data_IF_518349338979
#
_entry.id   IF_518349338979
#
_cell.length_a   1.000
_cell.length_b   1.000
_cell.length_c   1.000
_cell.angle_alpha   90.00
_cell.angle_beta   90.00
_cell.angle_gamma   90.00
#
_symmetry.space_group_name_H-M   'P 1'
#
loop_
_entity.id
_entity.type
_entity.pdbx_description
1 polymer ?
#
# COMPACT_ATOMS: atom_id res chain seq x y z
N UNK A 1 20.45 -6.37 -63.25
CA UNK A 1 19.59 -5.66 -62.43
C UNK A 1 18.52 -6.75 -62.09
N UNK A 2 18.65 -7.00 -60.85
CA UNK A 2 17.96 -8.06 -59.95
C UNK A 2 16.68 -7.01 -59.27
N UNK A 3 15.31 -7.68 -60.30
CA UNK A 3 14.58 -6.90 -59.49
C UNK A 3 14.30 -7.26 -58.13
N UNK A 4 14.74 -6.49 -57.26
CA UNK A 4 13.78 -7.27 -55.76
C UNK A 4 12.36 -7.21 -55.63
N UNK A 5 12.08 -8.25 -55.17
CA UNK A 5 10.40 -8.52 -55.58
C UNK A 5 9.89 -7.43 -54.17
N UNK A 6 8.58 -7.12 -54.48
CA UNK A 6 8.48 -6.33 -53.02
C UNK A 6 7.39 -6.89 -51.98
N UNK A 7 7.57 -8.30 -52.51
CA UNK A 7 6.51 -9.31 -51.12
C UNK A 7 7.91 -9.55 -50.22
N UNK A 8 9.36 -9.37 -50.58
CA UNK A 8 10.16 -9.41 -49.86
C UNK A 8 10.71 -8.17 -48.54
N UNK A 9 10.32 -6.97 -49.28
CA UNK A 9 10.34 -5.95 -48.47
C UNK A 9 9.02 -6.11 -47.13
N UNK A 10 7.93 -6.50 -47.70
CA UNK A 10 6.77 -6.41 -47.04
C UNK A 10 6.44 -6.98 -45.74
N UNK A 11 7.40 -8.29 -46.24
CA UNK A 11 7.61 -9.56 -45.08
C UNK A 11 8.44 -8.84 -43.92
N UNK A 12 9.36 -8.33 -44.23
CA UNK A 12 10.59 -8.23 -43.66
C UNK A 12 10.05 -6.81 -42.20
N UNK A 13 9.10 -6.33 -42.68
CA UNK A 13 8.54 -5.31 -42.25
C UNK A 13 7.57 -5.12 -41.11
N UNK A 14 6.95 -6.29 -42.11
CA UNK A 14 5.87 -6.86 -40.66
C UNK A 14 6.65 -7.65 -39.67
N UNK A 15 7.47 -8.43 -39.74
CA UNK A 15 8.53 -8.96 -38.78
C UNK A 15 9.46 -8.25 -38.08
N UNK A 16 9.70 -6.93 -38.21
CA UNK A 16 10.45 -5.88 -37.45
C UNK A 16 8.96 -5.10 -36.46
N UNK A 17 8.24 -5.14 -37.41
CA UNK A 17 7.15 -4.02 -36.27
C UNK A 17 5.94 -5.16 -35.26
N UNK A 18 6.43 -6.78 -35.66
CA UNK A 18 5.77 -7.92 -34.33
C UNK A 18 7.13 -8.04 -33.42
N UNK A 19 8.11 -8.04 -34.01
CA UNK A 19 9.40 -7.93 -33.11
C UNK A 19 9.44 -6.53 -32.09
N UNK A 20 9.38 -5.28 -32.48
CA UNK A 20 9.28 -4.29 -32.21
C UNK A 20 8.07 -3.83 -30.98
N UNK A 21 6.55 -4.08 -31.93
CA UNK A 21 5.46 -4.20 -30.81
C UNK A 21 5.68 -5.22 -30.12
N UNK A 22 6.28 -6.16 -30.10
CA UNK A 22 6.30 -7.48 -28.51
C UNK A 22 7.42 -7.07 -27.78
N UNK A 23 8.70 -6.28 -28.04
CA UNK A 23 8.98 -5.59 -27.35
C UNK A 23 8.60 -4.63 -26.23
N UNK A 24 7.86 -4.07 -26.90
CA UNK A 24 7.39 -2.66 -26.71
C UNK A 24 5.85 -3.04 -25.36
N UNK A 25 5.63 -4.10 -25.82
CA UNK A 25 4.14 -4.54 -25.14
C UNK A 25 4.90 -5.07 -23.72
N UNK A 26 6.20 -5.84 -24.02
CA UNK A 26 6.77 -6.58 -22.33
C UNK A 26 7.23 -5.39 -21.59
N UNK A 27 7.87 -4.46 -22.50
CA UNK A 27 8.18 -3.47 -21.59
C UNK A 27 7.12 -2.70 -20.57
N UNK A 28 5.60 -2.41 -21.24
CA UNK A 28 4.82 -1.56 -20.65
C UNK A 28 3.62 -2.20 -19.24
N UNK A 29 4.21 -4.20 -20.03
CA UNK A 29 3.80 -4.96 -18.38
C UNK A 29 4.60 -5.20 -17.23
N UNK A 30 6.11 -4.56 -17.23
CA UNK A 30 6.96 -4.29 -16.45
C UNK A 30 6.25 -3.40 -15.54
N UNK A 31 6.23 -2.08 -16.29
CA UNK A 31 5.38 -0.96 -15.12
C UNK A 31 4.00 -1.08 -14.66
N UNK A 32 3.53 -2.09 -14.76
CA UNK A 32 1.93 -2.12 -14.26
C UNK A 32 2.15 -3.20 -13.38
N UNK A 33 3.61 -3.62 -12.89
CA UNK A 33 4.09 -4.49 -11.24
C UNK A 33 4.58 -3.35 -10.28
N UNK A 34 4.84 -2.61 -10.80
CA UNK A 34 5.58 -1.38 -9.83
C UNK A 34 4.68 -1.15 -8.60
N UNK A 35 5.72 -1.56 -7.42
CA UNK A 35 5.06 -1.72 -6.22
C UNK A 35 6.23 -0.65 -5.28
N UNK A 36 5.63 0.01 -4.18
CA UNK A 36 4.54 0.40 -3.58
C UNK A 36 3.99 1.18 -4.04
N UNK A 37 2.75 2.11 -4.47
CA UNK A 37 2.17 2.58 -4.66
C UNK A 37 1.34 3.17 -3.66
N UNK A 38 1.96 4.83 -3.17
CA UNK A 38 1.30 5.77 -2.14
C UNK A 38 0.02 6.33 -2.25
N UNK A 39 -0.90 5.66 -1.79
CA UNK A 39 -2.14 6.04 -1.77
C UNK A 39 -2.77 6.84 -1.13
N UNK A 40 -3.66 7.79 -1.33
CA UNK A 40 -4.60 8.31 -0.27
C UNK A 40 -5.48 7.28 0.04
N UNK A 41 -6.27 7.60 1.58
CA UNK A 41 -7.38 6.07 1.93
C UNK A 41 -8.56 7.02 2.42
N UNK A 42 -9.73 6.23 1.46
CA UNK A 42 -10.95 6.64 1.56
C UNK A 42 -11.78 5.83 2.44
N UNK A 43 -12.43 6.65 3.50
CA UNK A 43 -13.47 5.85 4.19
C UNK A 43 -15.14 5.75 3.76
N UNK A 44 -15.37 4.82 3.13
CA UNK A 44 -16.85 5.07 2.66
C UNK A 44 -17.91 4.07 3.88
N UNK A 45 -18.84 4.94 4.19
CA UNK A 45 -19.70 4.73 5.64
C UNK A 45 -21.34 5.52 5.66
N UNK A 46 -22.04 4.66 5.54
CA UNK A 46 -24.10 5.62 5.32
C UNK A 46 -23.91 6.04 3.83
N UNK A 47 -22.64 5.69 2.64
CA UNK A 47 -22.98 5.87 1.84
C UNK A 47 -22.55 7.04 0.96
N UNK A 48 -21.56 8.05 1.67
CA UNK A 48 -21.18 9.27 1.80
C UNK A 48 -19.13 8.37 1.47
N UNK A 49 -18.72 9.15 1.35
CA UNK A 49 -17.20 9.06 1.41
C UNK A 49 -16.65 10.11 2.00
N UNK A 50 -15.37 9.42 3.10
CA UNK A 50 -14.54 10.55 3.99
C UNK A 50 -12.88 10.07 3.23
N UNK A 51 -12.29 11.48 2.73
CA UNK A 51 -11.01 11.74 2.47
C UNK A 51 -10.67 11.27 4.32
N UNK A 52 -9.05 10.51 4.24
CA UNK A 52 -8.29 10.11 5.29
C UNK A 52 -7.93 11.28 5.32
N UNK A 53 -7.48 12.27 6.76
CA UNK A 53 -6.56 12.97 6.92
C UNK A 53 -5.52 12.65 8.25
N UNK A 54 -3.99 12.77 7.90
CA UNK A 54 -3.41 12.34 8.91
C UNK A 54 -3.17 13.86 10.21
N UNK A 55 -3.70 14.88 9.55
CA UNK A 55 -4.02 16.00 10.62
C UNK A 55 -5.16 15.78 11.77
N UNK A 56 -4.63 16.16 12.64
CA UNK A 56 -5.30 15.59 14.16
C UNK A 56 -6.63 16.59 14.04
N UNK A 57 -8.29 15.80 14.53
CA UNK A 57 -9.38 16.07 14.56
C UNK A 57 -9.46 17.58 14.73
N UNK A 58 -9.18 18.29 15.77
CA UNK A 58 -9.07 19.72 16.31
C UNK A 58 -8.77 20.15 14.68
N UNK A 59 -7.70 20.22 14.15
CA UNK A 59 -6.80 21.14 13.58
C UNK A 59 -7.84 20.94 12.22
N UNK A 60 -8.34 19.78 11.66
CA UNK A 60 -9.41 19.41 10.31
C UNK A 60 -10.45 20.03 10.81
N UNK A 61 -11.17 20.28 12.13
CA UNK A 61 -12.52 20.92 12.70
C UNK A 61 -12.24 22.72 12.42
N UNK A 62 -11.11 23.22 12.95
CA UNK A 62 -10.89 24.44 12.97
C UNK A 62 -10.26 24.71 11.26
N UNK A 63 -9.73 24.09 10.40
CA UNK A 63 -9.84 24.68 8.86
C UNK A 63 -11.85 24.42 8.67
N UNK A 64 -12.08 23.41 8.61
CA UNK A 64 -13.44 23.06 7.87
C UNK A 64 -14.32 24.24 8.65
N UNK A 65 -14.16 25.12 9.60
CA UNK A 65 -14.80 25.88 10.56
C UNK A 65 -14.46 27.35 9.56
N UNK A 66 -13.23 27.37 9.23
CA UNK A 66 -12.57 28.99 8.70
C UNK A 66 -12.78 28.33 7.18
N UNK A 67 -13.41 28.01 6.71
CA UNK A 67 -13.88 27.20 5.25
C UNK A 67 -12.78 26.82 4.35
N UNK A 68 -11.95 26.38 5.00
CA UNK A 68 -10.75 25.95 4.15
C UNK A 68 -10.87 24.58 3.98
N UNK A 69 -10.04 24.05 2.89
CA UNK A 69 -10.55 22.71 3.21
C UNK A 69 -8.84 21.56 3.36
N UNK A 70 -8.85 20.76 4.14
CA UNK A 70 -7.58 20.44 5.13
C UNK A 70 -6.75 19.39 3.87
N UNK A 71 -5.60 19.85 4.30
CA UNK A 71 -4.39 19.06 4.17
C UNK A 71 -4.75 17.25 3.94
N UNK A 72 -4.94 16.95 2.49
CA UNK A 72 -4.79 15.10 2.33
C UNK A 72 -3.40 15.03 2.38
N UNK A 73 -2.59 14.27 2.47
CA UNK A 73 -1.85 13.58 2.23
C UNK A 73 -1.64 11.72 2.11
N UNK A 74 -1.39 11.40 1.09
CA UNK A 74 -1.52 10.48 0.65
C UNK A 74 0.00 9.19 1.69
N UNK A 75 -0.32 8.66 2.24
CA UNK A 75 0.44 8.24 3.43
C UNK A 75 0.57 6.64 3.57
N UNK A 76 -1.01 5.84 2.91
CA UNK A 76 -0.33 4.21 2.34
C UNK A 76 0.35 3.94 1.22
N UNK A 77 1.45 2.90 1.94
CA UNK A 77 1.83 2.40 0.66
C UNK A 77 1.18 1.01 0.57
N UNK A 78 0.73 0.68 -0.78
CA UNK A 78 0.07 -0.71 -1.00
C UNK A 78 1.08 -1.15 -2.03
N UNK A 79 1.57 -2.09 -1.77
CA UNK A 79 1.61 -3.22 -2.82
C UNK A 79 1.04 -4.13 -3.10
N UNK A 80 1.14 -4.34 -5.36
CA UNK A 80 0.54 -5.38 -5.61
C UNK A 80 1.30 -6.34 -5.72
N UNK A 81 0.24 -7.61 -6.17
CA UNK A 81 1.03 -8.90 -6.79
C UNK A 81 0.07 -9.45 -7.16
N UNK A 82 -0.54 -9.02 -8.86
CA UNK A 82 -2.10 -9.49 -9.30
C UNK A 82 -2.63 -8.77 -8.93
N UNK A 83 -3.61 -9.78 -8.85
CA UNK A 83 -5.20 -9.32 -7.91
C UNK A 83 -5.13 -8.99 -6.53
N UNK A 84 -3.79 -9.27 -6.03
CA UNK A 84 -4.00 -8.86 -4.68
C UNK A 84 -2.95 -7.91 -3.80
N UNK A 85 -3.33 -7.36 -3.04
CA UNK A 85 -3.04 -6.09 -2.38
C UNK A 85 -1.99 -6.23 -0.63
N UNK A 86 -1.62 -6.01 -0.73
CA UNK A 86 -0.60 -5.59 0.71
C UNK A 86 -0.53 -4.36 1.36
N UNK A 87 0.21 -4.05 2.82
CA UNK A 87 0.26 -3.35 3.41
C UNK A 87 1.50 -3.98 4.14
N UNK A 88 1.92 -2.56 4.40
CA UNK A 88 3.26 -2.75 5.22
C UNK A 88 2.66 -2.74 6.98
N UNK A 89 3.20 -3.82 7.55
CA UNK A 89 2.61 -3.48 9.25
C UNK A 89 3.15 -2.23 10.00
N UNK A 90 4.07 -1.86 9.61
CA UNK A 90 4.76 -0.82 10.36
C UNK A 90 4.10 0.63 9.81
N UNK A 91 2.90 0.44 9.01
CA UNK A 91 2.78 1.64 8.53
C UNK A 91 1.34 1.44 7.95
N UNK A 92 0.30 1.21 8.76
CA UNK A 92 -1.04 0.39 8.75
C UNK A 92 -1.43 0.90 10.11
N UNK A 93 -1.69 1.73 10.69
CA UNK A 93 -2.20 2.24 11.47
C UNK A 93 -3.04 3.04 11.68
N UNK A 94 -3.25 4.02 10.45
CA UNK A 94 -4.23 4.71 10.18
C UNK A 94 -5.39 4.16 9.34
N UNK A 95 -4.83 3.23 8.16
CA UNK A 95 -5.67 2.28 7.57
C UNK A 95 -6.29 1.14 9.02
N UNK A 96 -5.14 0.52 9.63
CA UNK A 96 -6.67 -0.27 10.59
C UNK A 96 -7.54 0.40 11.59
N UNK A 97 -7.60 1.89 11.91
CA UNK A 97 -8.42 2.73 12.62
C UNK A 97 -9.86 2.71 11.72
N UNK A 98 -9.18 2.92 10.34
CA UNK A 98 -10.63 3.06 9.32
C UNK A 98 -11.16 1.92 9.23
N UNK A 99 -10.59 0.69 9.33
CA UNK A 99 -11.22 -0.56 9.36
C UNK A 99 -12.09 -0.82 10.42
N UNK A 100 -11.62 -0.58 11.61
CA UNK A 100 -11.84 -0.79 13.26
C UNK A 100 -13.69 0.45 13.04
N UNK A 101 -13.28 1.30 12.68
CA UNK A 101 -14.52 2.36 12.50
C UNK A 101 -14.08 3.04 13.42
N UNK A 102 -12.70 3.05 14.30
CA UNK A 102 -12.22 4.07 15.36
C UNK A 102 -11.95 5.26 14.38
N UNK A 103 -12.71 5.93 14.38
CA UNK A 103 -13.17 7.40 13.39
C UNK A 103 -13.79 8.61 13.81
N UNK A 104 -13.30 9.60 13.25
CA UNK A 104 -14.20 10.97 13.67
C UNK A 104 -14.63 11.28 12.09
N UNK A 105 -15.61 11.55 12.25
CA UNK A 105 -16.04 11.81 10.34
C UNK A 105 -16.27 13.51 10.34
N UNK A 106 -16.19 14.04 9.35
CA UNK A 106 -16.13 15.76 9.77
C UNK A 106 -16.94 15.44 7.78
N UNK A 107 -18.56 16.11 7.77
CA UNK A 107 -18.75 16.31 6.34
C UNK A 107 -18.75 18.01 5.93
N UNK A 108 -17.77 17.80 4.78
CA UNK A 108 -17.71 19.15 4.16
C UNK A 108 -18.02 18.56 2.39
N UNK A 109 -18.55 19.41 1.75
CA UNK A 109 -18.92 18.77 0.47
C UNK A 109 -17.70 19.21 -0.60
N UNK A 110 -16.98 18.26 -0.75
CA UNK A 110 -16.10 18.67 -1.49
C UNK A 110 -16.51 17.72 -3.08
N UNK A 111 -15.78 18.19 -4.24
CA UNK A 111 -15.59 18.21 -5.66
C UNK A 111 -15.85 16.66 -5.70
N UNK A 112 -15.08 15.79 -5.35
CA UNK A 112 -14.93 14.37 -5.04
C UNK A 112 -15.26 13.39 -4.21
N UNK A 113 -15.58 13.63 -2.73
CA UNK A 113 -16.01 13.02 -1.63
C UNK A 113 -16.76 14.04 -0.86
N UNK A 114 -17.22 13.69 0.06
CA UNK A 114 -18.43 14.01 0.94
C UNK A 114 -18.11 14.69 2.30
N UNK A 115 -16.75 14.54 2.88
CA UNK A 115 -15.97 15.06 3.66
C UNK A 115 -15.04 14.58 4.08
N UNK A 116 -14.19 14.38 5.52
CA UNK A 116 -13.11 14.31 6.13
C UNK A 116 -13.30 13.10 7.04
N UNK A 117 -12.46 12.46 7.30
CA UNK A 117 -12.24 11.70 8.59
C UNK A 117 -10.49 11.38 9.18
N UNK A 118 -10.14 11.51 10.29
CA UNK A 118 -9.67 11.51 11.46
C UNK A 118 -9.44 10.16 12.31
N UNK A 119 -8.35 9.54 12.62
CA UNK A 119 -8.48 8.79 13.78
C UNK A 119 -8.90 8.67 15.18
N UNK A 120 -10.26 8.09 15.60
CA UNK A 120 -10.96 8.07 16.62
C UNK A 120 -9.76 7.94 17.78
N UNK A 121 -10.87 8.12 19.00
CA UNK A 121 -9.74 7.95 20.30
C UNK A 121 -9.63 6.30 20.94
N UNK A 122 -9.89 5.47 20.83
CA UNK A 122 -10.02 4.16 20.60
C UNK A 122 -8.88 3.26 19.61
N UNK A 123 -7.58 3.43 20.00
CA UNK A 123 -6.29 2.90 18.92
C UNK A 123 -6.67 1.44 18.95
N UNK A 124 -7.25 0.95 17.55
CA UNK A 124 -6.84 -0.54 17.26
C UNK A 124 -5.69 -1.29 16.69
N UNK A 125 -4.85 -0.17 16.94
CA UNK A 125 -3.63 -0.48 16.41
C UNK A 125 -2.36 -0.47 17.56
N UNK A 126 -1.64 -1.43 18.19
CA UNK A 126 -0.53 -1.34 19.74
C UNK A 126 0.78 -1.97 19.03
N UNK A 127 1.48 -1.67 18.73
CA UNK A 127 2.70 -2.23 18.45
C UNK A 127 4.08 -2.31 19.57
N UNK A 128 4.58 -3.17 19.88
CA UNK A 128 5.83 -3.70 20.58
C UNK A 128 6.84 -4.63 20.22
N UNK A 129 7.97 -4.13 20.76
CA UNK A 129 9.45 -5.08 20.08
C UNK A 129 9.67 -5.48 21.46
N UNK A 130 10.33 -6.63 21.27
CA UNK A 130 11.06 -7.62 21.98
C UNK A 130 12.42 -7.83 21.56
N UNK A 131 12.97 -7.65 22.60
CA UNK A 131 14.77 -8.24 22.52
C UNK A 131 14.92 -9.93 22.18
N UNK A 132 15.41 -10.89 21.63
CA UNK A 132 15.55 -12.05 21.61
C UNK A 132 17.16 -12.69 21.19
N UNK A 133 17.65 -13.18 22.31
CA UNK A 133 18.46 -13.77 22.26
C UNK A 133 19.24 -14.56 21.36
N UNK A 134 20.05 -14.82 20.43
CA UNK A 134 20.57 -15.88 19.80
C UNK A 134 21.81 -16.91 20.35
N UNK A 135 22.26 -17.52 19.57
CA UNK A 135 22.99 -18.40 19.48
C UNK A 135 24.51 -17.60 19.70
N UNK A 136 24.25 -16.45 19.36
CA UNK A 136 25.67 -16.15 18.91
C UNK A 136 25.87 -14.74 19.61
N UNK A 137 27.00 -14.89 20.54
CA UNK A 137 27.46 -13.65 21.87
C UNK A 137 27.45 -12.64 21.09
N UNK A 138 26.60 -11.27 21.46
CA UNK A 138 27.09 -10.26 21.45
C UNK A 138 25.60 -10.00 19.69
N UNK A 139 24.73 -10.63 19.54
CA UNK A 139 23.58 -11.05 18.72
C UNK A 139 22.32 -10.80 19.21
N UNK A 140 21.49 -10.23 18.98
CA UNK A 140 20.28 -9.47 19.40
C UNK A 140 19.43 -10.01 17.88
N UNK A 141 17.82 -10.77 18.31
CA UNK A 141 17.18 -10.63 16.97
C UNK A 141 16.20 -9.56 17.47
N UNK A 142 15.58 -8.82 17.21
CA UNK A 142 14.16 -7.83 17.16
C UNK A 142 12.60 -8.56 16.57
N UNK A 143 11.88 -8.99 17.58
CA UNK A 143 10.87 -9.42 17.68
C UNK A 143 9.61 -7.85 17.74
N UNK A 144 9.43 -8.06 16.28
CA UNK A 144 8.10 -6.73 16.44
C UNK A 144 6.86 -7.71 16.72
N UNK A 145 5.82 -6.81 17.48
CA UNK A 145 4.12 -7.70 17.45
C UNK A 145 3.51 -6.31 17.30
N UNK A 146 2.56 -6.47 16.42
CA UNK A 146 1.61 -5.60 15.97
C UNK A 146 0.36 -6.11 16.41
N UNK A 147 -0.64 -5.54 17.51
CA UNK A 147 -1.81 -6.20 18.20
C UNK A 147 -3.12 -5.56 17.68
N UNK A 148 -4.04 -6.06 16.97
CA UNK A 148 -5.06 -5.45 16.09
C UNK A 148 -6.19 -5.77 16.71
N UNK A 149 -6.94 -4.78 16.93
CA UNK A 149 -8.49 -5.04 17.97
C UNK A 149 -9.56 -4.97 17.09
N UNK A 150 -10.44 -5.50 17.07
CA UNK A 150 -11.74 -5.34 16.36
C UNK A 150 -12.97 -4.55 17.33
N UNK A 151 -13.49 -4.15 16.41
CA UNK A 151 -15.20 -3.94 17.16
C UNK A 151 -16.05 -4.77 18.16
N UNK A 152 -15.37 -6.03 17.89
CA UNK A 152 -15.49 -7.02 18.86
C UNK A 152 -15.19 -7.69 20.10
N UNK A 153 -13.82 -6.85 20.12
CA UNK A 153 -13.10 -7.00 21.27
C UNK A 153 -12.45 -7.97 20.68
N UNK A 154 -12.14 -8.62 19.93
CA UNK A 154 -11.42 -9.89 18.96
C UNK A 154 -10.00 -8.83 19.01
N UNK A 155 -8.88 -9.72 19.21
CA UNK A 155 -7.84 -9.45 18.71
C UNK A 155 -6.73 -10.15 17.28
N UNK A 156 -5.90 -9.54 16.96
CA UNK A 156 -5.41 -10.58 15.86
C UNK A 156 -3.73 -9.91 16.08
N UNK A 157 -3.01 -11.37 16.35
CA UNK A 157 -1.27 -10.76 16.29
C UNK A 157 -0.53 -10.68 15.06
N UNK A 158 0.08 -10.08 14.19
CA UNK A 158 1.21 -10.04 13.45
C UNK A 158 2.52 -9.78 13.79
N UNK A 159 3.81 -10.59 13.35
CA UNK A 159 4.36 -10.90 14.27
C UNK A 159 5.61 -11.27 12.95
N UNK A 160 6.98 -10.76 13.55
CA UNK A 160 7.77 -11.03 12.47
C UNK A 160 9.25 -10.23 13.24
N UNK A 161 10.64 -11.45 13.13
CA UNK A 161 11.67 -10.91 13.68
C UNK A 161 12.63 -10.29 12.42
N UNK A 162 13.34 -9.42 13.23
CA UNK A 162 14.10 -8.48 12.40
C UNK A 162 15.74 -8.58 13.08
N UNK A 163 16.39 -9.12 11.95
CA UNK A 163 17.74 -9.16 12.38
C UNK A 163 18.62 -7.74 11.68
N UNK A 164 18.88 -7.15 13.06
CA UNK A 164 19.47 -5.49 12.54
C UNK A 164 20.87 -5.74 11.92
N UNK A 165 21.47 -7.13 11.67
CA UNK A 165 23.04 -6.65 11.40
C UNK A 165 23.01 -7.35 9.69
N UNK A 166 21.84 -7.80 9.44
CA UNK A 166 21.64 -8.08 8.23
C UNK A 166 20.71 -7.37 7.50
N UNK A 167 19.55 -6.89 8.19
CA UNK A 167 18.51 -6.03 7.73
C UNK A 167 17.41 -7.17 6.65
N UNK A 168 17.37 -8.39 7.23
CA UNK A 168 16.51 -9.21 7.40
C UNK A 168 15.84 -9.70 7.71
N UNK A 169 14.33 -9.63 7.51
CA UNK A 169 13.10 -9.82 8.20
C UNK A 169 12.49 -11.64 7.95
N UNK A 170 12.00 -11.94 9.05
CA UNK A 170 11.45 -12.86 9.14
C UNK A 170 9.45 -12.81 9.59
N UNK A 171 8.72 -13.83 8.59
CA UNK A 171 8.18 -13.80 9.18
C UNK A 171 7.20 -14.83 10.13
N UNK A 172 6.24 -14.21 11.12
CA UNK A 172 6.36 -15.47 12.07
C UNK A 172 4.71 -15.53 12.13
N UNK A 173 3.51 -14.60 12.47
CA UNK A 173 2.13 -14.66 12.49
C UNK A 173 1.61 -13.16 11.19
N UNK A 174 0.58 -13.87 10.47
CA UNK A 174 -0.10 -13.05 10.13
C UNK A 174 0.56 -11.76 9.02
N UNK A 175 1.82 -12.27 8.48
CA UNK A 175 2.51 -11.14 7.59
C UNK A 175 3.30 -12.47 6.74
N UNK A 176 3.67 -12.27 6.17
CA UNK A 176 4.60 -12.89 5.10
C UNK A 176 5.92 -11.57 4.43
N UNK A 177 7.29 -12.40 4.18
CA UNK A 177 8.02 -11.54 2.95
C UNK A 177 7.68 -12.08 1.62
N UNK A 178 7.57 -11.11 0.84
CA UNK A 178 7.32 -11.00 -0.47
C UNK A 178 8.10 -9.91 -1.44
N UNK A 179 8.64 -10.62 -2.31
CA UNK A 179 9.05 -9.81 -3.42
C UNK A 179 8.42 -9.07 -4.63
N UNK A 180 8.63 -7.71 -4.42
CA UNK A 180 7.72 -6.79 -5.62
C UNK A 180 9.03 -5.91 -6.44
N UNK A 181 8.32 -5.75 -7.50
CA UNK A 181 9.31 -5.04 -8.35
C UNK A 181 9.00 -3.68 -7.97
N UNK A 182 10.38 -2.87 -7.49
CA UNK A 182 10.60 -1.48 -7.31
C UNK A 182 11.27 -0.63 -7.75
N UNK A 183 10.86 1.04 -8.22
CA UNK A 183 11.35 1.71 -8.73
C UNK A 183 12.33 2.92 -8.02
N UNK A 184 13.81 2.81 -8.33
CA UNK A 184 14.49 3.52 -7.34
C UNK A 184 14.78 4.82 -8.19
N UNK A 185 15.42 5.87 -8.06
CA UNK A 185 16.62 6.92 -8.69
C UNK A 185 17.49 7.08 -8.06
N UNK A 186 18.13 6.72 -8.06
CA UNK A 186 19.48 6.60 -7.18
C UNK A 186 20.85 7.80 -7.46
N UNK A 187 20.28 8.22 -8.87
CA UNK A 187 20.62 9.91 -8.97
C UNK A 187 19.76 10.40 -10.24
N UNK A 188 20.08 11.76 -10.46
CA UNK A 188 19.14 12.79 -11.50
C UNK A 188 19.65 11.62 -12.20
N UNK A 189 18.30 11.38 -12.96
CA UNK A 189 17.66 10.86 -14.13
C UNK A 189 18.15 9.44 -14.32
N UNK A 190 18.62 8.95 -13.64
CA UNK A 190 18.71 7.33 -13.71
C UNK A 190 17.61 7.05 -12.78
N UNK A 191 17.14 5.65 -13.74
CA UNK A 191 16.00 4.72 -13.26
C UNK A 191 16.68 2.95 -12.93
N UNK A 192 15.97 2.63 -11.76
CA UNK A 192 16.40 1.43 -11.88
C UNK A 192 15.14 0.63 -10.98
N UNK A 193 15.17 -0.33 -11.93
CA UNK A 193 13.86 -1.32 -11.54
C UNK A 193 14.21 -2.97 -10.82
N UNK A 194 14.31 -2.85 -9.60
CA UNK A 194 14.64 -4.30 -9.22
C UNK A 194 13.40 -4.61 -8.37
N UNK A 195 13.82 -6.09 -8.62
CA UNK A 195 12.80 -6.76 -7.40
C UNK A 195 13.85 -6.63 -5.85
N UNK A 196 12.38 -6.31 -4.88
CA UNK A 196 13.13 -6.55 -3.48
C UNK A 196 12.21 -6.83 -2.57
N UNK A 197 12.59 -7.81 -1.42
CA UNK A 197 11.68 -8.03 -0.50
C UNK A 197 11.34 -7.83 0.52
N UNK A 198 10.06 -7.30 0.68
CA UNK A 198 9.20 -6.50 1.86
C UNK A 198 8.49 -7.28 2.59
N UNK A 199 8.32 -7.06 3.96
CA UNK A 199 7.86 -7.42 4.99
C UNK A 199 6.25 -6.88 4.79
N UNK A 200 5.38 -7.93 4.55
CA UNK A 200 4.02 -7.37 4.38
C UNK A 200 2.61 -8.36 4.90
N UNK A 201 1.25 -7.47 5.03
CA UNK A 201 0.31 -8.37 5.46
C UNK A 201 -0.86 -8.32 4.51
N UNK A 202 -1.15 -9.35 4.14
CA UNK A 202 -2.23 -9.23 3.00
C UNK A 202 -3.60 -8.27 3.30
N UNK A 203 -3.99 -7.61 2.71
CA UNK A 203 -5.08 -6.20 2.90
C UNK A 203 -6.34 -6.81 3.16
N UNK A 204 -6.70 -8.59 2.42
CA UNK A 204 -7.75 -8.92 2.45
C UNK A 204 -8.21 -9.81 3.64
N UNK A 205 -6.88 -9.81 4.62
CA UNK A 205 -6.55 -10.59 5.54
C UNK A 205 -7.35 -9.94 6.46
N UNK A 206 -6.41 -8.52 6.23
CA UNK A 206 -7.14 -7.66 7.43
C UNK A 206 -8.90 -7.07 7.33
N UNK A 207 -9.33 -7.14 6.13
CA UNK A 207 -10.54 -6.82 5.77
C UNK A 207 -11.61 -8.14 6.11
N UNK A 208 -10.87 -9.31 6.41
CA UNK A 208 -12.14 -10.14 7.06
C UNK A 208 -11.51 -10.16 7.99
N UNK A 209 -10.74 -10.04 8.92
CA UNK A 209 -11.08 -9.87 10.29
C UNK A 209 -11.45 -8.71 10.93
N UNK A 210 -11.89 -7.90 10.37
CA UNK A 210 -12.74 -6.40 10.51
C UNK A 210 -14.35 -6.39 10.16
N UNK A 211 -14.69 -6.87 9.14
CA UNK A 211 -15.61 -7.45 8.92
C UNK A 211 -15.88 -6.06 7.74
N UNK A 212 -14.94 -5.79 7.21
CA UNK A 212 -15.22 -4.36 6.27
C UNK A 212 -14.92 -5.44 4.90
N UNK A 213 -15.12 -4.16 3.59
CA UNK A 213 -15.05 -4.68 2.30
C UNK A 213 -13.43 -3.78 1.90
N UNK A 214 -12.70 -3.82 1.32
CA UNK A 214 -11.89 -3.25 0.48
C UNK A 214 -11.63 -3.08 -1.06
N UNK A 215 -11.37 -1.99 -1.47
CA UNK A 215 -10.69 -1.86 -3.10
C UNK A 215 -9.61 -1.00 -3.47
N UNK A 216 -9.07 -1.23 -4.24
CA UNK A 216 -7.64 -0.67 -4.82
C UNK A 216 -7.83 0.17 -5.97
N UNK A 217 -8.53 1.46 -6.35
CA UNK A 217 -7.77 1.78 -7.91
C UNK A 217 -6.26 2.60 -7.98
N UNK A 218 -5.75 1.70 -8.52
CA UNK A 218 -4.61 2.04 -9.22
C UNK A 218 -4.43 3.45 -9.79
N UNK A 219 -5.16 3.27 -10.87
CA UNK A 219 -5.41 4.80 -11.55
C UNK A 219 -5.23 6.12 -10.96
N UNK A 220 -5.97 6.32 -9.92
CA UNK A 220 -6.38 7.11 -9.10
C UNK A 220 -5.45 7.40 -7.62
N UNK A 221 -5.15 6.26 -7.71
CA UNK A 221 -4.21 5.54 -6.50
C UNK A 221 -5.25 5.87 -4.87
N UNK A 222 -5.97 5.54 -5.06
CA UNK A 222 -7.09 5.83 -3.83
C UNK A 222 -7.51 3.97 -3.30
N UNK A 223 -6.97 4.03 -2.05
CA UNK A 223 -7.49 2.54 -1.37
C UNK A 223 -8.70 2.94 -0.25
N UNK A 224 -10.12 2.05 -0.30
CA UNK A 224 -11.19 2.49 0.01
C UNK A 224 -11.41 0.97 0.75
N UNK A 225 -11.89 1.37 2.29
CA UNK A 225 -12.68 0.62 3.68
C UNK A 225 -13.95 1.46 3.26
N UNK A 226 -14.94 0.29 2.91
CA UNK A 226 -16.26 0.24 3.14
C UNK A 226 -16.89 -0.26 4.18
N UNK A 227 -17.53 0.39 5.12
CA UNK A 227 -18.12 -0.22 6.89
C UNK A 227 -19.33 -0.02 6.39
#
# INVERSE_FOLDING_TARGET
MAKRSPRRILVSVVILLAIGGGVFAMVGSCSDDISPDISNVILETKGKKYLYSSLGSETVKQQLEAKSSPAAMADLAVYKDGDAFYVDPMNMRALVNLMSGNVETFDYKEKSYDGYVTIGTEDAYKIEQQYVSTSKVGKQAVKQIVTLTNTKGKTMLISWNFDPSTGEHKAIKNCEVRGFWFQTNPQPGETVISSEDFLVVPAKKLAKFFGCKIAFDRETKVFTVKL
#
